data_IF_559394787799
#
_entry.id   IF_559394787799
#
_cell.length_a   1.000
_cell.length_b   1.000
_cell.length_c   1.000
_cell.angle_alpha   90.00
_cell.angle_beta   90.00
_cell.angle_gamma   90.00
#
_symmetry.space_group_name_H-M   'P 1'
#
loop_
_entity.id
_entity.type
_entity.pdbx_description
1 polymer ?
#
# COMPACT_ATOMS: atom_id res chain seq x y z
N UNK A 1 -5.89 -4.44 9.37
CA UNK A 1 -4.78 -4.63 9.17
C UNK A 1 -3.76 -4.88 10.45
N UNK A 2 -2.31 -5.95 10.29
CA UNK A 2 -1.93 -6.14 11.24
C UNK A 2 -0.60 -4.81 11.26
N UNK A 3 -0.95 -4.15 12.39
CA UNK A 3 0.54 -2.92 12.48
C UNK A 3 1.37 -3.79 13.32
N UNK A 4 2.99 -3.69 12.87
CA UNK A 4 4.11 -3.88 13.34
C UNK A 4 5.02 -2.37 13.24
N UNK A 5 4.38 -2.25 14.84
CA UNK A 5 5.68 -0.93 15.28
C UNK A 5 7.40 -1.10 15.43
N UNK A 6 8.13 -0.68 15.27
CA UNK A 6 9.71 -0.86 15.18
C UNK A 6 10.23 0.59 15.43
N UNK A 7 10.63 1.03 16.46
CA UNK A 7 11.11 2.10 16.72
C UNK A 7 12.58 2.32 16.31
N UNK A 8 13.21 2.72 15.89
CA UNK A 8 14.74 3.64 15.53
C UNK A 8 15.42 4.88 15.63
N UNK A 9 15.87 5.25 16.24
CA UNK A 9 17.18 6.88 16.50
C UNK A 9 15.57 7.63 17.78
N UNK A 10 16.52 7.87 18.89
CA UNK A 10 15.99 9.06 19.92
C UNK A 10 15.84 10.30 19.43
N UNK A 11 16.23 10.41 18.14
CA UNK A 11 15.69 12.05 17.46
C UNK A 11 14.76 12.01 16.89
N UNK A 12 13.77 13.17 17.52
CA UNK A 12 12.59 13.39 17.11
C UNK A 12 12.58 13.94 15.58
N UNK A 13 13.29 14.86 15.15
CA UNK A 13 13.63 15.22 14.03
C UNK A 13 14.24 14.85 12.73
N UNK A 14 14.41 13.27 12.76
CA UNK A 14 14.56 12.69 11.67
C UNK A 14 13.33 11.83 10.64
N UNK A 15 14.02 11.09 9.62
CA UNK A 15 13.17 10.85 8.75
C UNK A 15 12.30 9.43 9.40
N UNK A 16 11.38 9.27 9.33
CA UNK A 16 10.02 8.23 9.52
C UNK A 16 9.25 7.90 8.46
N UNK A 17 9.74 6.21 8.74
CA UNK A 17 8.94 5.62 7.53
C UNK A 17 8.36 5.15 8.01
N UNK A 18 7.07 5.15 6.73
CA UNK A 18 5.86 4.04 6.97
C UNK A 18 5.70 3.28 5.69
N UNK A 19 5.77 1.59 6.05
CA UNK A 19 5.59 0.89 5.31
C UNK A 19 4.49 0.06 4.96
N UNK A 20 3.51 0.28 4.14
CA UNK A 20 2.06 -0.59 4.51
C UNK A 20 2.08 -1.84 3.33
N UNK A 21 2.15 -2.94 3.22
CA UNK A 21 1.83 -4.22 2.40
C UNK A 21 -0.04 -4.38 2.54
N UNK A 22 -0.59 -3.48 1.54
CA UNK A 22 -1.69 -3.34 0.81
C UNK A 22 -2.30 -4.77 0.60
N UNK A 23 -3.27 -5.14 0.88
CA UNK A 23 -3.89 -6.50 0.42
C UNK A 23 -4.80 -5.65 -1.12
N UNK A 24 -4.53 -5.64 -1.98
CA UNK A 24 -4.81 -4.85 -3.72
C UNK A 24 -6.10 -6.12 -3.99
N UNK A 25 -7.41 -5.30 -4.54
CA UNK A 25 -8.28 -5.58 -5.87
C UNK A 25 -8.11 -5.16 -6.59
N UNK A 26 -7.40 -6.24 -7.81
CA UNK A 26 -7.88 -6.22 -9.22
C UNK A 26 -8.66 -5.03 -9.80
N UNK A 27 -8.30 -4.27 -10.34
CA UNK A 27 -9.41 -3.46 -11.47
C UNK A 27 -10.73 -2.59 -10.38
N UNK A 28 -10.29 -2.55 -9.34
CA UNK A 28 -11.05 -1.82 -8.20
C UNK A 28 -10.32 -0.94 -7.66
N UNK A 29 -10.24 0.49 -8.17
CA UNK A 29 -9.37 1.52 -7.53
C UNK A 29 -9.99 2.13 -6.47
N UNK A 30 -11.12 2.09 -6.61
CA UNK A 30 -11.76 2.68 -5.32
C UNK A 30 -11.15 2.24 -3.76
N UNK A 31 -11.73 0.98 -3.78
CA UNK A 31 -11.52 -0.34 -2.80
C UNK A 31 -9.71 0.23 -2.33
N UNK A 32 -8.89 0.15 -3.15
CA UNK A 32 -7.52 -0.12 -2.96
C UNK A 32 -6.85 1.51 -2.33
N UNK A 33 -7.66 2.76 -3.73
CA UNK A 33 -7.50 4.05 -2.58
C UNK A 33 -7.90 4.43 -1.19
N UNK A 34 -8.78 3.47 -0.76
CA UNK A 34 -9.33 3.38 0.40
C UNK A 34 -8.29 2.81 1.58
N UNK A 35 -7.78 1.43 1.35
CA UNK A 35 -6.95 1.30 1.66
C UNK A 35 -5.52 1.87 1.97
N UNK A 36 -5.31 2.68 1.03
CA UNK A 36 -4.20 3.92 0.98
C UNK A 36 -4.20 4.87 1.77
N UNK A 37 -5.47 5.81 2.06
CA UNK A 37 -5.75 6.45 2.77
C UNK A 37 -5.96 6.21 4.12
N UNK A 38 -6.76 4.96 4.46
CA UNK A 38 -6.29 4.26 5.77
C UNK A 38 -5.08 3.93 6.23
N UNK A 39 -3.86 3.74 5.76
CA UNK A 39 -2.44 3.86 5.74
C UNK A 39 -2.13 4.70 6.26
N UNK A 40 -2.37 5.72 5.42
CA UNK A 40 -1.84 7.31 5.44
C UNK A 40 -2.06 7.70 6.41
N UNK A 41 -3.78 7.87 7.29
CA UNK A 41 -4.34 8.33 8.33
C UNK A 41 -3.43 7.65 9.59
N UNK A 42 -3.15 6.32 9.87
CA UNK A 42 -2.01 5.76 10.76
C UNK A 42 -0.86 6.16 10.91
N UNK A 43 -0.29 6.73 9.31
CA UNK A 43 1.42 7.00 9.45
C UNK A 43 1.04 8.52 9.91
N UNK A 44 -0.02 9.22 9.40
CA UNK A 44 0.21 10.80 10.05
C UNK A 44 -0.37 10.55 11.54
N UNK A 45 -1.20 9.70 12.11
CA UNK A 45 -1.11 9.52 13.83
C UNK A 45 0.47 9.55 14.36
N UNK A 46 1.28 8.34 14.18
CA UNK A 46 2.27 8.43 14.06
C UNK A 46 3.22 9.59 13.32
N UNK A 47 3.45 10.88 13.07
CA UNK A 47 4.32 11.38 12.41
C UNK A 47 4.98 10.83 11.14
N UNK A 48 4.71 9.82 10.81
CA UNK A 48 5.47 9.62 9.32
C UNK A 48 5.39 10.48 8.82
N UNK A 49 7.12 10.21 7.79
CA UNK A 49 7.10 11.40 6.43
C UNK A 49 7.58 11.12 5.45
N UNK A 50 7.18 9.66 5.44
CA UNK A 50 7.93 8.78 4.37
C UNK A 50 6.99 7.90 4.01
N UNK A 51 6.04 7.56 2.96
CA UNK A 51 4.89 6.54 2.95
C UNK A 51 5.25 5.59 2.03
N UNK A 52 5.60 3.87 2.24
CA UNK A 52 6.51 3.33 1.09
C UNK A 52 4.80 2.30 0.95
N UNK A 53 4.94 2.16 -0.48
CA UNK A 53 3.63 1.36 -0.91
C UNK A 53 4.43 0.10 -1.93
N UNK A 54 3.47 -1.07 -2.06
CA UNK A 54 4.05 -2.00 -3.23
C UNK A 54 3.56 -1.34 -4.35
N UNK A 55 4.16 -1.76 -5.71
CA UNK A 55 4.49 -1.64 -7.04
C UNK A 55 2.61 -1.99 -7.41
N UNK A 56 1.90 -1.04 -7.65
CA UNK A 56 0.43 -1.12 -8.57
C UNK A 56 -0.19 -1.61 -6.72
N UNK A 57 -0.17 -1.08 -5.98
CA UNK A 57 -1.11 -0.66 -4.75
C UNK A 57 -2.35 0.07 -5.14
N UNK A 58 -2.21 0.59 -6.27
CA UNK A 58 -3.97 1.64 -6.46
C UNK A 58 -4.16 0.48 -7.65
N UNK A 59 -3.67 0.05 -8.71
CA UNK A 59 -4.53 -0.48 -9.88
C UNK A 59 -4.72 -1.95 -9.52
N UNK A 60 -3.98 -2.70 -8.56
CA UNK A 60 -3.50 -4.24 -8.68
C UNK A 60 -2.58 -5.44 -9.82
N UNK A 61 -2.61 -6.04 -9.59
CA UNK A 61 -1.56 -6.50 -10.46
C UNK A 61 -2.56 -7.53 -11.05
N UNK A 62 -2.62 -7.08 -12.78
CA UNK A 62 -3.47 -7.72 -13.30
C UNK A 62 -3.25 -8.88 -13.80
N UNK A 63 -2.27 -10.15 -12.99
CA UNK A 63 -2.23 -11.42 -13.25
C UNK A 63 -3.01 -12.48 -14.03
N UNK A 64 -4.18 -11.70 -14.07
CA UNK A 64 -5.46 -13.21 -14.18
C UNK A 64 -5.91 -12.58 -15.97
N UNK A 65 -5.71 -11.05 -16.13
CA UNK A 65 -5.78 -10.81 -17.72
C UNK A 65 -5.18 -11.32 -18.57
N UNK A 66 -4.02 -11.93 -18.52
CA UNK A 66 -3.58 -12.36 -19.44
C UNK A 66 -3.06 -13.87 -19.35
N UNK A 67 -4.09 -14.83 -18.51
CA UNK A 67 -4.13 -16.33 -18.53
C UNK A 67 -5.62 -16.52 -19.15
N UNK A 68 -6.12 -15.65 -19.64
CA UNK A 68 -7.55 -15.75 -20.41
C UNK A 68 -7.76 -15.11 -21.88
N UNK A 69 -6.31 -14.65 -22.55
CA UNK A 69 -6.60 -14.49 -23.94
C UNK A 69 -6.45 -16.04 -24.40
N UNK A 70 -7.93 -15.72 -25.01
CA UNK A 70 -8.57 -17.00 -26.03
C UNK A 70 -7.80 -17.49 -27.10
N UNK A 71 -7.57 -18.55 -27.28
CA UNK A 71 -7.34 -18.96 -28.83
C UNK A 71 -8.13 -17.75 -30.04
N UNK A 72 -7.50 -16.94 -31.01
CA UNK A 72 -8.50 -16.25 -31.73
C UNK A 72 -8.48 -17.83 -32.24
N UNK A 73 -9.80 -18.25 -32.76
CA UNK A 73 -10.77 -19.04 -34.20
C UNK A 73 -11.46 -17.53 -34.75
#
# INVERSE_FOLDING_TARGET
MRIIEKSFSAQESGLSVGIANIGQTPGNLEANQDRIIDALDTFSAHQVNLAIFPEYSLSGYFRDIFRTGNKLE
#
